data_IF_844365865748
#
_entry.id   IF_844365865748
#
_cell.length_a   1.000
_cell.length_b   1.000
_cell.length_c   1.000
_cell.angle_alpha   90.00
_cell.angle_beta   90.00
_cell.angle_gamma   90.00
#
_symmetry.space_group_name_H-M   'P 1'
#
loop_
_entity.id
_entity.type
_entity.pdbx_description
1 polymer ?
#
# COMPACT_ATOMS: atom_id res chain seq x y z
N UNK A 1 54.36 14.62 5.72
CA UNK A 1 53.75 14.88 4.60
C UNK A 1 52.26 15.15 5.14
N UNK A 2 51.79 16.22 4.80
CA UNK A 2 50.51 16.71 5.47
C UNK A 2 49.64 16.06 4.75
N UNK A 3 47.94 15.26 5.70
CA UNK A 3 47.04 14.84 4.76
C UNK A 3 46.24 15.80 4.02
N UNK A 4 45.72 15.89 3.25
CA UNK A 4 44.68 16.06 2.08
C UNK A 4 43.16 16.35 2.69
N UNK A 5 43.29 16.58 4.15
CA UNK A 5 42.03 16.48 5.18
C UNK A 5 41.45 18.10 5.14
N UNK A 6 42.06 18.87 5.04
CA UNK A 6 42.05 20.71 5.96
C UNK A 6 41.28 21.26 5.13
N UNK A 7 41.07 20.90 3.49
CA UNK A 7 40.75 22.09 2.63
C UNK A 7 38.98 22.61 2.82
N UNK A 8 38.22 21.41 3.25
CA UNK A 8 36.98 21.77 3.19
C UNK A 8 36.46 22.64 4.34
N UNK A 9 36.94 23.26 5.51
CA UNK A 9 36.89 23.54 6.08
C UNK A 9 36.40 25.17 5.96
N UNK A 10 35.01 25.46 6.23
CA UNK A 10 34.76 27.19 5.67
C UNK A 10 34.47 27.61 4.49
N UNK A 11 33.22 26.59 4.15
CA UNK A 11 31.94 27.37 3.07
C UNK A 11 31.63 28.06 4.04
N UNK A 12 31.23 29.03 3.42
CA UNK A 12 30.35 30.65 4.77
C UNK A 12 28.84 29.79 3.46
N UNK A 13 28.57 29.67 4.24
CA UNK A 13 26.87 29.61 3.59
C UNK A 13 26.23 31.12 4.26
N UNK A 14 25.68 31.74 3.06
CA UNK A 14 24.99 32.71 2.95
C UNK A 14 23.46 32.73 3.27
N UNK A 15 23.14 31.92 4.69
CA UNK A 15 21.69 31.97 4.78
C UNK A 15 20.88 33.44 4.60
N UNK A 16 21.50 34.73 4.55
CA UNK A 16 20.55 35.82 4.87
C UNK A 16 19.88 36.19 3.47
N UNK A 17 20.04 35.68 2.20
CA UNK A 17 19.31 35.83 1.10
C UNK A 17 19.09 34.86 0.34
N UNK A 18 18.28 33.76 1.54
CA UNK A 18 17.53 32.15 1.06
C UNK A 18 15.89 32.68 1.32
N UNK A 19 14.84 32.12 0.75
CA UNK A 19 13.33 32.26 1.50
C UNK A 19 13.52 31.38 2.48
N UNK A 20 12.19 31.58 3.21
CA UNK A 20 12.14 30.99 4.39
C UNK A 20 11.33 29.42 4.03
N UNK A 21 11.45 30.03 2.75
CA UNK A 21 10.93 28.14 2.65
C UNK A 21 12.29 26.98 2.06
N UNK A 22 13.26 27.79 1.18
CA UNK A 22 14.41 27.03 1.24
C UNK A 22 15.50 26.69 2.60
N UNK A 23 15.35 27.77 3.87
CA UNK A 23 15.87 27.23 4.87
C UNK A 23 15.14 26.04 5.68
N UNK A 24 14.18 25.77 5.20
CA UNK A 24 13.25 24.95 6.14
C UNK A 24 13.75 23.26 5.35
N UNK A 25 13.36 23.70 3.93
CA UNK A 25 13.93 22.55 3.17
C UNK A 25 15.78 22.08 2.96
N UNK A 26 16.17 22.42 3.50
CA UNK A 26 17.77 22.78 3.99
C UNK A 26 17.88 21.88 5.61
N UNK A 27 17.02 22.51 6.29
CA UNK A 27 17.13 22.07 7.39
C UNK A 27 16.01 20.68 7.34
N UNK A 28 15.40 20.40 6.67
CA UNK A 28 14.95 19.27 6.62
C UNK A 28 15.79 18.34 6.56
N UNK A 29 16.11 18.59 4.61
CA UNK A 29 17.56 17.70 4.40
C UNK A 29 18.82 17.17 5.16
N UNK A 30 18.85 18.04 6.02
CA UNK A 30 19.76 17.66 6.93
C UNK A 30 19.94 17.65 8.52
N UNK A 31 18.40 16.62 8.82
CA UNK A 31 17.69 16.99 9.74
C UNK A 31 17.58 17.37 11.04
N UNK A 32 17.56 18.77 10.83
CA UNK A 32 17.59 20.36 11.69
C UNK A 32 15.98 20.70 12.00
N UNK A 33 16.47 20.32 13.57
CA UNK A 33 14.53 20.25 13.98
C UNK A 33 14.26 22.10 14.04
N UNK A 34 13.60 22.40 13.15
CA UNK A 34 12.88 23.83 13.14
C UNK A 34 11.94 23.56 14.09
N UNK A 35 11.11 24.79 15.01
CA UNK A 35 9.97 25.02 15.45
C UNK A 35 8.97 26.11 14.49
N UNK A 36 7.73 25.00 14.61
CA UNK A 36 6.94 26.05 13.67
C UNK A 36 6.50 27.39 14.48
N UNK A 37 6.85 28.68 13.58
CA UNK A 37 6.17 29.48 13.36
C UNK A 37 7.90 30.67 13.76
N UNK A 38 9.06 29.94 13.70
CA UNK A 38 10.15 30.75 13.84
C UNK A 38 10.15 32.04 13.02
N UNK A 39 10.55 32.69 13.01
CA UNK A 39 11.05 33.93 12.08
C UNK A 39 12.48 33.84 11.38
N UNK A 40 12.41 34.47 10.33
CA UNK A 40 13.72 34.28 9.57
C UNK A 40 15.23 34.89 10.13
N UNK A 41 15.08 35.47 10.66
CA UNK A 41 16.34 35.36 11.58
C UNK A 41 16.20 34.42 12.09
N UNK A 42 16.00 33.91 13.18
CA UNK A 42 16.25 33.03 14.53
C UNK A 42 16.22 31.60 13.37
N UNK A 43 15.67 31.28 12.55
CA UNK A 43 16.11 30.50 11.74
C UNK A 43 17.50 30.09 11.27
N UNK A 44 18.13 31.43 10.50
CA UNK A 44 19.39 32.05 10.05
C UNK A 44 20.28 31.67 11.47
N UNK A 45 20.25 31.91 12.77
CA UNK A 45 21.15 31.69 13.49
C UNK A 45 21.01 30.34 14.30
N UNK A 46 19.75 29.54 13.98
CA UNK A 46 20.17 27.92 14.21
C UNK A 46 21.02 27.46 13.25
N UNK A 47 20.58 27.86 11.95
CA UNK A 47 21.36 27.10 10.68
C UNK A 47 23.09 27.77 10.78
N UNK A 48 23.11 28.67 11.31
CA UNK A 48 24.81 29.12 11.65
C UNK A 48 25.26 28.40 12.41
N UNK A 49 24.66 27.84 13.63
CA UNK A 49 25.14 27.40 14.76
C UNK A 49 25.49 26.03 14.21
N UNK A 50 24.11 25.36 13.63
CA UNK A 50 24.39 23.80 13.48
C UNK A 50 25.53 23.65 11.79
N UNK A 51 26.17 24.56 11.20
CA UNK A 51 26.75 24.42 10.43
C UNK A 51 28.00 24.69 11.13
N UNK A 52 28.30 25.45 12.28
CA UNK A 52 29.40 25.69 12.84
C UNK A 52 29.93 24.54 13.48
N UNK A 53 29.12 23.32 13.60
CA UNK A 53 29.60 22.44 14.64
C UNK A 53 30.59 21.44 13.62
N UNK A 54 32.22 21.10 14.14
CA UNK A 54 32.44 20.29 13.68
C UNK A 54 32.42 19.26 12.70
N UNK A 55 31.22 18.81 13.36
CA UNK A 55 31.14 17.24 13.02
C UNK A 55 30.09 17.49 11.81
N UNK A 56 29.34 18.62 11.18
CA UNK A 56 28.07 18.92 10.19
C UNK A 56 28.92 18.07 8.98
N UNK A 57 27.81 17.41 8.47
CA UNK A 57 28.12 16.92 7.10
C UNK A 57 26.46 17.19 6.22
N UNK A 58 26.74 18.04 4.93
CA UNK A 58 25.84 18.29 4.24
C UNK A 58 25.21 17.21 3.25
N UNK A 59 24.35 17.02 3.82
CA UNK A 59 23.63 15.53 3.12
C UNK A 59 23.35 16.07 1.78
N UNK A 60 22.95 17.90 1.94
CA UNK A 60 22.29 17.97 0.30
C UNK A 60 23.39 17.73 -1.11
N UNK A 61 24.53 17.34 -0.58
CA UNK A 61 25.62 17.21 -1.41
C UNK A 61 25.48 15.58 -2.37
N UNK A 62 24.82 14.55 -0.69
CA UNK A 62 24.86 13.28 -1.33
C UNK A 62 24.01 12.91 -2.02
N UNK A 63 22.59 13.49 -2.56
CA UNK A 63 21.92 13.08 -3.39
C UNK A 63 21.99 13.30 -4.86
N UNK A 64 23.54 14.33 -5.32
CA UNK A 64 24.07 13.62 -6.33
C UNK A 64 25.07 12.76 -6.25
N UNK A 65 25.06 11.86 -5.27
CA UNK A 65 26.03 10.68 -5.11
C UNK A 65 25.08 9.37 -4.70
N UNK A 66 23.65 9.20 -4.91
CA UNK A 66 23.07 8.28 -4.83
C UNK A 66 24.44 6.60 -5.90
N UNK A 67 25.18 6.52 -5.10
CA UNK A 67 25.87 5.37 -5.57
C UNK A 67 24.91 4.02 -6.00
N UNK A 68 24.62 3.32 -6.58
CA UNK A 68 24.24 2.05 -6.96
C UNK A 68 24.84 0.71 -6.11
N UNK A 69 24.52 0.98 -4.60
CA UNK A 69 24.75 -0.17 -4.11
C UNK A 69 24.48 -1.93 -5.12
N UNK A 70 25.02 -1.91 -6.02
CA UNK A 70 24.56 -3.40 -6.32
C UNK A 70 25.13 -4.52 -5.38
N UNK A 71 24.97 -4.97 -4.59
CA UNK A 71 25.28 -6.35 -3.91
C UNK A 71 25.39 -7.51 -5.06
N UNK A 72 26.75 -8.02 -5.09
CA UNK A 72 27.38 -8.65 -5.80
C UNK A 72 26.91 -9.56 -6.59
N UNK A 73 26.90 -10.32 -7.99
CA UNK A 73 28.01 -10.74 -8.80
C UNK A 73 29.10 -10.22 -9.89
N UNK A 74 30.18 -10.94 -9.86
CA UNK A 74 30.66 -11.00 -11.41
C UNK A 74 31.59 -10.12 -11.47
N UNK A 75 33.05 -10.07 -11.18
CA UNK A 75 33.92 -9.24 -11.85
C UNK A 75 34.29 -8.84 -13.44
N UNK A 76 33.34 -8.30 -14.12
CA UNK A 76 34.17 -7.85 -15.37
C UNK A 76 34.09 -6.28 -15.51
N UNK A 77 35.41 -6.22 -15.87
CA UNK A 77 36.55 -4.63 -15.88
C UNK A 77 35.22 -3.71 -16.57
N UNK A 78 34.94 -2.84 -15.41
CA UNK A 78 34.01 -2.06 -15.93
C UNK A 78 35.05 -0.62 -16.37
N UNK A 79 35.47 -0.78 -17.37
CA UNK A 79 36.26 0.80 -18.10
C UNK A 79 35.08 1.82 -18.01
N UNK A 80 35.50 2.87 -17.40
CA UNK A 80 34.75 4.28 -17.76
C UNK A 80 34.37 4.75 -19.10
N UNK A 81 33.09 4.88 -20.03
CA UNK A 81 33.27 4.85 -21.48
C UNK A 81 33.06 6.19 -21.23
N UNK A 82 34.44 7.00 -22.01
CA UNK A 82 34.44 8.06 -23.22
C UNK A 82 34.21 7.04 -24.43
N UNK A 83 32.98 8.42 -24.55
CA UNK A 83 32.96 8.07 -26.39
C UNK A 83 32.67 6.65 -26.84
N UNK A 84 31.78 5.65 -26.41
CA UNK A 84 31.22 4.64 -27.12
C UNK A 84 30.47 4.97 -27.77
N UNK A 85 29.89 4.79 -29.22
CA UNK A 85 28.62 5.12 -29.76
C UNK A 85 27.63 5.34 -29.33
N UNK A 86 26.40 5.15 -28.82
CA UNK A 86 25.65 4.95 -28.24
C UNK A 86 24.59 4.46 -29.51
N UNK A 87 24.17 2.83 -28.88
CA UNK A 87 23.61 2.12 -29.91
C UNK A 87 22.27 2.69 -30.36
N UNK A 88 21.25 2.79 -31.36
CA UNK A 88 20.49 3.09 -31.66
C UNK A 88 19.12 3.17 -30.85
N UNK A 89 18.98 1.81 -29.99
CA UNK A 89 17.86 1.71 -29.26
C UNK A 89 18.26 2.81 -28.19
N UNK A 90 19.51 2.72 -27.25
CA UNK A 90 19.60 3.68 -26.62
C UNK A 90 18.71 5.55 -26.70
N UNK A 91 19.20 5.18 -27.80
CA UNK A 91 18.95 6.88 -28.73
C UNK A 91 17.14 7.12 -28.18
N UNK A 92 16.70 8.30 -28.16
CA UNK A 92 15.34 8.51 -28.12
C UNK A 92 15.15 8.31 -29.93
N UNK A 93 13.62 8.58 -29.99
CA UNK A 93 13.05 7.87 -29.57
C UNK A 93 12.43 5.88 -28.94
N UNK A 94 13.35 5.06 -29.37
CA UNK A 94 13.57 3.98 -28.78
C UNK A 94 13.99 3.27 -27.21
N UNK A 95 14.83 4.24 -26.78
CA UNK A 95 14.85 4.05 -25.35
C UNK A 95 13.64 4.04 -24.43
N UNK A 96 12.76 4.44 -24.72
CA UNK A 96 11.18 4.66 -24.28
C UNK A 96 10.57 3.25 -24.22
N UNK A 97 10.78 2.56 -25.21
CA UNK A 97 10.63 1.13 -25.31
C UNK A 97 11.50 0.20 -24.09
N UNK A 98 12.31 0.64 -23.67
CA UNK A 98 12.74 0.02 -22.79
C UNK A 98 12.72 -0.08 -21.29
N UNK A 99 12.48 1.37 -20.93
CA UNK A 99 12.17 1.92 -20.04
C UNK A 99 10.77 2.02 -19.50
N UNK A 100 9.90 1.24 -18.58
CA UNK A 100 8.22 1.26 -18.52
C UNK A 100 7.76 2.43 -17.66
N UNK A 101 9.29 3.41 -16.74
CA UNK A 101 8.59 4.27 -16.03
C UNK A 101 8.77 5.79 -16.80
N UNK A 102 9.86 5.70 -17.78
CA UNK A 102 10.02 6.71 -18.90
C UNK A 102 8.36 6.95 -19.78
N UNK A 103 8.51 5.57 -20.25
CA UNK A 103 7.21 5.47 -21.00
C UNK A 103 5.85 5.77 -20.67
N UNK A 104 5.55 5.57 -19.37
CA UNK A 104 4.46 6.76 -18.38
C UNK A 104 4.48 7.60 -18.72
N UNK A 105 5.15 8.45 -18.23
CA UNK A 105 5.42 9.84 -18.10
C UNK A 105 5.84 10.69 -19.53
N UNK A 106 5.86 9.95 -20.36
CA UNK A 106 6.43 10.34 -21.46
C UNK A 106 5.05 10.61 -22.40
N UNK A 107 4.87 11.65 -23.30
CA UNK A 107 3.79 11.92 -24.37
C UNK A 107 3.97 10.35 -24.91
N UNK A 108 4.71 9.20 -25.09
CA UNK A 108 4.88 8.43 -25.86
C UNK A 108 3.57 7.57 -25.68
N UNK A 109 3.05 7.59 -24.78
CA UNK A 109 1.73 7.10 -24.74
C UNK A 109 0.61 7.56 -25.47
N UNK A 110 0.78 8.85 -26.20
CA UNK A 110 -0.19 9.67 -27.23
C UNK A 110 0.44 8.95 -28.89
N UNK A 111 1.72 8.64 -28.40
CA UNK A 111 2.51 8.15 -30.23
C UNK A 111 1.81 7.15 -30.38
N UNK A 112 1.79 6.41 -31.86
CA UNK A 112 1.20 5.14 -32.30
C UNK A 112 2.40 4.18 -31.90
N UNK A 113 2.55 3.66 -30.94
CA UNK A 113 3.50 2.45 -30.56
C UNK A 113 3.58 1.40 -31.11
N UNK A 114 2.61 1.50 -32.34
CA UNK A 114 2.55 0.03 -33.28
C UNK A 114 3.57 0.38 -34.08
N UNK A 115 3.46 1.45 -34.63
CA UNK A 115 4.91 2.20 -35.94
C UNK A 115 6.02 2.74 -35.39
N UNK A 116 6.09 3.03 -34.29
CA UNK A 116 7.34 2.70 -32.79
C UNK A 116 8.56 1.58 -33.11
N UNK A 117 7.60 0.86 -32.41
CA UNK A 117 8.29 -1.10 -32.44
C UNK A 117 8.42 -1.36 -33.59
N UNK A 118 7.58 -1.29 -34.87
CA UNK A 118 8.02 -2.09 -36.21
C UNK A 118 9.22 -1.04 -37.05
N UNK A 119 9.35 0.22 -36.62
CA UNK A 119 10.49 0.67 -36.83
C UNK A 119 11.58 0.86 -35.69
N UNK A 120 11.38 0.02 -34.66
CA UNK A 120 12.80 -0.21 -33.70
C UNK A 120 13.04 -2.20 -34.25
N UNK A 121 12.03 -3.05 -34.62
CA UNK A 121 12.66 -3.95 -35.32
C UNK A 121 13.16 -4.23 -36.69
N UNK A 122 12.68 -3.66 -37.80
CA UNK A 122 13.06 -2.35 -39.01
C UNK A 122 14.86 -2.50 -38.96
N UNK A 123 14.72 -1.48 -37.91
CA UNK A 123 16.15 -0.92 -37.44
C UNK A 123 17.43 -2.45 -36.76
N UNK A 124 16.80 -2.77 -35.98
CA UNK A 124 17.26 -4.06 -35.59
C UNK A 124 17.89 -5.03 -36.61
N UNK A 125 16.98 -5.13 -37.72
CA UNK A 125 16.89 -5.94 -38.86
C UNK A 125 18.04 -5.48 -39.98
N UNK A 126 17.91 -4.03 -39.80
CA UNK A 126 19.08 -3.60 -40.63
C UNK A 126 20.33 -3.27 -40.17
N UNK A 127 20.97 -3.70 -38.60
CA UNK A 127 22.01 -3.41 -38.03
C UNK A 127 22.46 -4.80 -38.43
N UNK A 128 21.58 -5.82 -38.56
CA UNK A 128 22.36 -7.23 -38.23
C UNK A 128 22.47 -8.04 -37.09
N UNK A 129 22.30 -7.23 -35.99
CA UNK A 129 22.75 -7.77 -34.45
C UNK A 129 21.44 -7.51 -33.51
N UNK A 130 20.59 -8.75 -33.77
CA UNK A 130 19.75 -9.09 -33.16
C UNK A 130 20.33 -9.30 -31.59
N UNK A 131 19.73 -8.68 -30.79
CA UNK A 131 19.48 -8.34 -29.58
C UNK A 131 18.18 -8.93 -28.93
N UNK A 132 18.29 -10.36 -28.71
CA UNK A 132 17.07 -10.72 -28.08
C UNK A 132 16.63 -10.40 -26.89
N UNK A 133 17.24 -9.77 -25.85
CA UNK A 133 17.19 -9.30 -24.78
C UNK A 133 16.76 -8.49 -24.77
N UNK A 134 16.97 -7.18 -25.22
CA UNK A 134 16.45 -6.15 -25.77
C UNK A 134 15.41 -5.89 -26.25
N UNK A 135 14.67 -6.84 -27.41
CA UNK A 135 13.81 -6.93 -27.89
C UNK A 135 12.67 -7.62 -27.20
N UNK A 136 13.20 -8.72 -26.31
CA UNK A 136 12.17 -9.24 -25.71
C UNK A 136 11.50 -8.27 -25.03
N UNK A 137 12.36 -7.12 -24.11
CA UNK A 137 12.15 -5.91 -22.88
C UNK A 137 11.03 -5.12 -23.95
N UNK A 138 11.41 -4.54 -24.60
CA UNK A 138 10.86 -4.15 -25.83
C UNK A 138 9.51 -4.27 -25.83
N UNK A 139 9.28 -5.75 -26.64
CA UNK A 139 7.86 -5.88 -26.89
C UNK A 139 7.08 -6.21 -25.59
N UNK A 140 7.96 -6.46 -24.29
CA UNK A 140 7.45 -6.45 -23.02
C UNK A 140 6.82 -5.45 -22.38
N UNK A 141 7.62 -4.13 -22.56
CA UNK A 141 6.44 -2.63 -22.31
C UNK A 141 5.86 -2.43 -23.46
N UNK A 142 6.22 -2.62 -24.71
CA UNK A 142 4.91 -2.70 -26.02
C UNK A 142 3.41 -2.84 -25.28
N UNK A 143 3.36 -3.79 -25.34
CA UNK A 143 2.56 -4.81 -24.51
C UNK A 143 1.60 -4.24 -23.16
N UNK A 144 2.19 -3.99 -22.39
CA UNK A 144 2.20 -3.43 -21.32
C UNK A 144 1.49 -1.92 -21.41
N UNK A 145 1.82 -1.43 -22.12
CA UNK A 145 1.61 -0.13 -22.23
C UNK A 145 0.09 0.15 -23.45
N UNK A 146 -0.07 -1.06 -24.53
CA UNK A 146 -1.27 -1.04 -24.91
C UNK A 146 -2.40 -1.71 -24.21
N UNK A 147 -2.07 -2.27 -23.31
CA UNK A 147 -3.01 -2.76 -21.92
C UNK A 147 -3.42 -1.80 -20.86
N UNK A 148 -2.17 -0.85 -20.97
CA UNK A 148 -2.80 0.01 -20.00
C UNK A 148 -3.58 1.02 -21.33
N UNK A 149 -3.69 1.68 -22.21
CA UNK A 149 -4.35 2.58 -22.97
C UNK A 149 -5.74 1.73 -23.17
N UNK A 150 -5.56 0.66 -23.23
CA UNK A 150 -6.90 -0.04 -23.34
C UNK A 150 -7.67 0.11 -22.03
N UNK A 151 -7.35 -0.17 -21.16
CA UNK A 151 -7.50 -0.15 -19.17
C UNK A 151 -8.22 1.20 -19.01
N UNK A 152 -7.91 2.45 -20.04
CA UNK A 152 -7.73 3.84 -19.22
C UNK A 152 -9.21 4.24 -20.40
N UNK A 153 -8.92 4.25 -21.86
CA UNK A 153 -10.41 3.96 -22.17
C UNK A 153 -12.04 3.16 -21.72
N UNK A 154 -11.32 2.20 -21.41
CA UNK A 154 -12.61 1.55 -20.44
C UNK A 154 -13.38 2.16 -19.37
N UNK A 155 -12.18 2.80 -18.65
CA UNK A 155 -12.13 2.96 -17.18
C UNK A 155 -13.05 4.84 -17.67
N UNK A 156 -12.67 5.11 -18.70
CA UNK A 156 -13.37 6.67 -19.17
C UNK A 156 -14.60 6.27 -19.73
N UNK A 157 -15.17 5.23 -20.64
CA UNK A 157 -16.00 5.15 -21.02
C UNK A 157 -17.21 4.67 -20.05
N UNK A 158 -17.02 3.49 -18.67
CA UNK A 158 -17.12 3.73 -17.66
C UNK A 158 -18.00 4.56 -17.10
N UNK A 159 -16.91 5.92 -17.07
CA UNK A 159 -17.21 7.13 -16.43
C UNK A 159 -18.07 8.01 -16.94
N UNK A 160 -18.36 7.77 -18.40
CA UNK A 160 -19.58 8.45 -19.33
C UNK A 160 -20.82 7.74 -18.95
N UNK A 161 -20.63 6.40 -19.17
CA UNK A 161 -21.68 5.57 -18.69
C UNK A 161 -22.75 5.79 -17.43
N UNK A 162 -21.68 6.01 -16.28
CA UNK A 162 -22.33 6.29 -15.08
C UNK A 162 -22.66 7.74 -14.64
N UNK A 163 -21.69 8.50 -15.80
CA UNK A 163 -22.96 9.98 -16.02
C UNK A 163 -23.65 9.92 -16.55
N UNK A 164 -23.83 9.25 -17.63
CA UNK A 164 -25.27 9.41 -18.39
C UNK A 164 -26.58 8.81 -17.71
N UNK A 165 -26.36 8.01 -16.63
CA UNK A 165 -27.47 6.75 -15.97
C UNK A 165 -27.55 7.72 -15.02
N UNK A 166 -27.13 8.67 -14.27
CA UNK A 166 -27.06 9.94 -13.14
C UNK A 166 -27.70 10.46 -13.73
N UNK A 167 -27.72 11.10 -15.22
CA UNK A 167 -28.34 12.21 -15.57
C UNK A 167 -30.01 11.88 -16.15
N UNK A 168 -29.84 11.34 -16.91
CA UNK A 168 -31.10 9.84 -16.92
C UNK A 168 -31.96 10.16 -15.74
N UNK A 169 -31.29 9.51 -14.41
CA UNK A 169 -32.09 9.48 -13.31
C UNK A 169 -32.58 11.03 -12.80
N UNK A 170 -31.54 11.91 -12.93
CA UNK A 170 -32.03 13.22 -13.19
C UNK A 170 -32.90 13.82 -13.96
N UNK A 171 -33.07 14.00 -15.43
CA UNK A 171 -33.92 13.92 -15.78
C UNK A 171 -35.36 13.34 -15.48
N UNK A 172 -35.84 12.30 -15.22
CA UNK A 172 -36.66 11.94 -14.87
C UNK A 172 -37.12 12.04 -13.12
N UNK A 173 -36.70 12.43 -12.62
CA UNK A 173 -36.68 13.18 -10.85
C UNK A 173 -36.76 14.44 -11.24
N UNK A 174 -36.40 15.57 -12.16
CA UNK A 174 -36.31 16.54 -12.50
C UNK A 174 -38.32 16.77 -12.27
N UNK A 175 -38.73 17.16 -11.72
CA UNK A 175 -39.81 18.17 -11.91
C UNK A 175 -39.44 19.49 -12.62
N UNK A 176 -40.33 20.32 -13.86
CA UNK A 176 -39.99 21.45 -14.20
C UNK A 176 -40.62 22.29 -12.99
N UNK A 177 -39.67 22.32 -11.95
CA UNK A 177 -39.72 23.72 -10.83
C UNK A 177 -39.45 25.04 -11.93
N UNK A 178 -40.79 25.73 -11.73
CA UNK A 178 -40.19 27.37 -12.25
C UNK A 178 -39.28 27.66 -11.55
N UNK A 179 -38.27 28.48 -12.07
CA UNK A 179 -37.50 29.59 -11.23
C UNK A 179 -38.06 30.28 -10.40
N UNK A 180 -37.50 29.64 -8.74
CA UNK A 180 -38.41 30.42 -7.80
C UNK A 180 -37.79 31.89 -7.27
N UNK A 181 -39.51 32.62 -7.85
CA UNK A 181 -38.96 34.12 -7.56
C UNK A 181 -38.41 34.65 -5.94
N UNK A 182 -37.28 35.53 -6.80
CA UNK A 182 -36.79 35.89 -5.24
C UNK A 182 -37.91 36.61 -3.90
N UNK A 183 -37.56 35.38 -2.87
CA UNK A 183 -38.19 36.17 -2.05
C UNK A 183 -38.36 38.01 -1.42
N UNK A 184 -39.78 38.56 -1.36
CA UNK A 184 -39.00 39.82 -1.19
C UNK A 184 -38.20 40.44 0.40
N UNK A 185 -37.57 41.37 -0.06
CA UNK A 185 -36.64 41.29 0.78
C UNK A 185 -37.15 42.07 2.40
N UNK A 186 -37.27 41.50 3.35
CA UNK A 186 -37.99 41.55 4.44
C UNK A 186 -36.96 42.64 5.13
N UNK A 187 -37.69 43.64 5.33
CA UNK A 187 -36.80 44.91 6.32
C UNK A 187 -36.38 44.10 7.54
N UNK A 188 -34.91 45.11 7.34
CA UNK A 188 -34.53 44.66 8.74
C UNK A 188 -35.13 45.70 9.90
N UNK A 189 -35.82 44.52 10.69
CA UNK A 189 -36.35 44.96 11.77
C UNK A 189 -35.74 46.18 12.67
N UNK A 190 -36.79 47.47 12.59
CA UNK A 190 -36.36 48.11 13.58
C UNK A 190 -36.56 48.00 14.82
N UNK A 191 -35.56 47.93 15.57
CA UNK A 191 -36.03 48.50 17.36
C UNK A 191 -37.02 47.98 18.11
N UNK A 192 -37.11 46.52 18.49
CA UNK A 192 -37.92 46.28 19.49
C UNK A 192 -38.36 46.88 20.40
N UNK A 193 -39.60 47.15 21.49
CA UNK A 193 -39.84 47.36 22.71
C UNK A 193 -39.35 46.26 23.78
N UNK A 194 -38.97 46.81 24.86
CA UNK A 194 -38.21 45.73 25.98
C UNK A 194 -38.98 44.30 26.23
N UNK A 195 -40.10 44.55 25.95
CA UNK A 195 -41.26 43.13 26.15
C UNK A 195 -41.09 42.11 24.82
N UNK A 196 -40.84 42.61 23.76
CA UNK A 196 -40.39 41.85 22.37
C UNK A 196 -38.68 41.36 22.49
N UNK A 197 -38.11 42.36 23.27
CA UNK A 197 -36.70 42.02 23.60
C UNK A 197 -36.59 40.44 24.07
N UNK A 198 -37.89 40.76 25.25
CA UNK A 198 -37.57 40.07 26.21
C UNK A 198 -37.97 38.77 26.04
N UNK A 199 -39.05 38.59 24.84
CA UNK A 199 -39.45 37.63 24.35
C UNK A 199 -38.63 37.02 22.89
N UNK A 200 -37.91 38.44 22.32
CA UNK A 200 -37.10 37.22 21.60
C UNK A 200 -36.02 36.94 22.00
N UNK A 201 -35.76 36.92 23.26
CA UNK A 201 -34.57 36.51 24.19
C UNK A 201 -34.93 35.16 24.89
N UNK A 202 -36.10 34.97 24.70
CA UNK A 202 -37.10 33.67 25.96
C UNK A 202 -36.90 33.07 24.39
N UNK A 203 -37.34 33.31 23.16
CA UNK A 203 -37.73 32.32 21.96
C UNK A 203 -35.68 31.79 21.69
N UNK A 204 -35.05 32.84 21.55
CA UNK A 204 -33.33 32.62 21.30
C UNK A 204 -32.91 31.25 22.32
N UNK A 205 -33.31 31.46 23.34
CA UNK A 205 -32.79 30.20 24.46
C UNK A 205 -34.11 28.62 24.20
N UNK A 206 -34.92 28.97 23.98
CA UNK A 206 -35.70 27.74 23.43
C UNK A 206 -34.99 27.22 22.33
N UNK A 207 -34.83 27.87 21.22
CA UNK A 207 -34.52 27.47 20.15
C UNK A 207 -32.79 27.08 20.20
N UNK A 208 -32.07 27.70 21.18
CA UNK A 208 -31.15 26.96 21.47
C UNK A 208 -30.46 25.51 22.01
N UNK A 209 -31.86 25.43 23.00
CA UNK A 209 -32.34 24.44 23.76
C UNK A 209 -32.82 23.00 23.08
N UNK A 210 -33.59 23.29 22.22
CA UNK A 210 -34.17 22.58 21.08
C UNK A 210 -32.80 22.11 20.17
N UNK A 211 -32.21 22.92 19.44
CA UNK A 211 -31.01 22.98 18.65
C UNK A 211 -29.65 21.73 19.46
N UNK A 212 -29.95 22.16 20.85
CA UNK A 212 -29.08 20.85 21.89
C UNK A 212 -29.34 19.63 21.78
N UNK A 213 -30.55 19.87 21.66
CA UNK A 213 -31.57 18.45 22.14
C UNK A 213 -31.25 17.47 20.90
N UNK A 214 -31.65 18.33 19.64
CA UNK A 214 -32.03 17.70 18.10
C UNK A 214 -30.54 16.88 17.85
N UNK A 215 -29.24 18.21 18.58
CA UNK A 215 -27.87 17.66 18.33
C UNK A 215 -27.53 16.16 19.32
N UNK A 216 -27.54 15.94 20.84
CA UNK A 216 -27.79 15.16 21.22
C UNK A 216 -28.85 13.72 20.39
N UNK A 217 -30.07 13.55 20.35
CA UNK A 217 -30.76 13.13 19.59
C UNK A 217 -30.13 12.34 18.47
N UNK A 218 -29.20 13.31 17.55
CA UNK A 218 -28.69 12.64 16.37
C UNK A 218 -27.34 12.23 16.70
N UNK A 219 -26.67 12.06 18.14
CA UNK A 219 -25.55 11.51 18.50
C UNK A 219 -26.38 10.18 19.35
N UNK A 220 -26.97 10.07 19.66
CA UNK A 220 -27.32 8.96 20.20
C UNK A 220 -28.23 7.70 19.08
N UNK A 221 -28.73 8.40 17.99
CA UNK A 221 -29.33 7.59 16.89
C UNK A 221 -27.82 7.00 16.45
N UNK A 222 -26.81 7.92 15.80
CA UNK A 222 -25.52 7.62 15.17
C UNK A 222 -24.84 6.58 16.25
N UNK A 223 -24.74 6.48 17.60
CA UNK A 223 -24.10 5.48 18.40
C UNK A 223 -24.58 4.24 17.95
N UNK A 224 -26.33 3.96 18.36
CA UNK A 224 -27.05 3.11 17.64
C UNK A 224 -26.67 2.54 16.67
N UNK A 225 -26.70 3.34 15.63
CA UNK A 225 -26.68 2.32 14.09
C UNK A 225 -25.04 2.08 14.65
N UNK A 226 -24.21 2.70 14.84
CA UNK A 226 -22.87 2.19 15.29
C UNK A 226 -22.88 0.80 15.55
N UNK A 227 -23.37 0.70 16.65
CA UNK A 227 -23.58 -0.62 17.65
C UNK A 227 -24.00 -1.55 16.95
N UNK A 228 -25.09 -1.10 16.27
CA UNK A 228 -26.12 -2.39 15.78
C UNK A 228 -25.25 -3.04 14.19
N UNK A 229 -24.49 -2.17 13.89
CA UNK A 229 -23.50 -2.31 12.48
C UNK A 229 -22.43 -2.82 12.72
N UNK A 230 -21.88 -3.03 13.98
CA UNK A 230 -20.66 -3.89 14.97
C UNK A 230 -21.57 -5.23 14.73
N UNK A 231 -22.69 -4.60 15.90
CA UNK A 231 -23.31 -6.35 15.92
C UNK A 231 -23.54 -7.30 15.08
N UNK A 232 -24.34 -6.88 13.79
CA UNK A 232 -24.36 -7.51 12.74
C UNK A 232 -22.96 -7.49 11.98
N UNK A 233 -21.80 -7.56 12.05
CA UNK A 233 -20.46 -7.51 11.56
C UNK A 233 -20.41 -8.25 12.68
N UNK A 234 -20.61 -8.68 13.78
CA UNK A 234 -19.74 -9.95 14.47
C UNK A 234 -20.63 -11.31 14.58
N UNK A 235 -21.68 -10.59 14.29
CA UNK A 235 -22.52 -11.50 14.02
C UNK A 235 -22.46 -12.56 12.34
N UNK A 236 -22.29 -11.83 11.39
CA UNK A 236 -21.98 -12.08 9.98
C UNK A 236 -20.17 -12.39 9.85
N UNK A 237 -19.85 -12.46 11.02
CA UNK A 237 -18.49 -12.95 11.13
C UNK A 237 -18.75 -15.13 10.66
N UNK A 238 -18.55 -15.34 9.28
CA UNK A 238 -18.03 -17.02 9.29
C UNK A 238 -17.07 -17.26 10.55
N UNK A 239 -17.45 -18.46 11.08
CA UNK A 239 -16.09 -18.85 11.96
C UNK A 239 -15.06 -18.96 10.97
N UNK A 240 -13.59 -18.51 11.69
CA UNK A 240 -12.53 -18.52 11.62
C UNK A 240 -11.99 -19.28 10.24
N UNK A 241 -12.05 -20.88 10.60
CA UNK A 241 -12.48 -22.00 9.59
C UNK A 241 -12.54 -21.75 8.29
N UNK A 242 -13.56 -21.20 7.95
CA UNK A 242 -14.11 -21.30 6.42
C UNK A 242 -13.64 -19.61 6.06
N UNK A 243 -12.91 -19.03 6.63
CA UNK A 243 -12.84 -17.61 6.33
C UNK A 243 -11.30 -17.68 5.65
N UNK A 244 -10.64 -18.94 6.71
CA UNK A 244 -9.47 -19.22 6.09
C UNK A 244 -8.92 -19.71 4.77
N UNK A 245 -10.09 -20.57 4.31
CA UNK A 245 -10.00 -21.59 2.95
C UNK A 245 -10.48 -20.49 2.11
N UNK A 246 -11.43 -19.00 2.08
CA UNK A 246 -11.67 -18.32 1.03
C UNK A 246 -10.46 -17.50 1.46
N UNK A 247 -9.89 -17.01 2.15
CA UNK A 247 -8.95 -16.49 2.26
C UNK A 247 -7.35 -16.61 1.52
N UNK A 248 -7.13 -17.68 0.86
CA UNK A 248 -5.75 -18.00 0.26
C UNK A 248 -4.24 -17.46 1.21
N UNK A 249 -4.88 -16.81 2.32
CA UNK A 249 -3.55 -17.02 3.41
C UNK A 249 -2.99 -18.12 3.67
N UNK A 250 -1.49 -18.06 3.90
CA UNK A 250 -0.75 -19.36 3.63
C UNK A 250 -1.07 -19.11 5.76
N UNK A 251 -1.12 -20.57 6.34
CA UNK A 251 -1.43 -20.37 7.78
C UNK A 251 -0.10 -20.23 8.30
N UNK A 252 -0.04 -19.71 9.66
CA UNK A 252 1.38 -19.04 10.62
C UNK A 252 1.84 -20.59 11.14
N UNK A 253 3.41 -21.17 11.20
CA UNK A 253 3.27 -21.96 12.24
C UNK A 253 2.83 -22.51 12.89
N UNK A 254 2.72 -21.35 14.06
CA UNK A 254 2.06 -21.42 15.17
C UNK A 254 0.43 -22.01 14.64
N UNK A 255 -0.56 -21.58 14.38
CA UNK A 255 -1.71 -21.57 13.82
C UNK A 255 -1.40 -22.98 13.09
N UNK A 256 -0.90 -23.74 12.22
CA UNK A 256 -0.76 -25.05 11.77
C UNK A 256 -0.60 -26.09 12.98
N UNK A 257 0.30 -25.72 13.74
CA UNK A 257 0.38 -26.68 15.03
C UNK A 257 -1.19 -26.33 15.86
N UNK A 258 -0.99 -25.82 16.26
CA UNK A 258 -2.48 -25.64 17.27
C UNK A 258 -3.26 -26.07 16.34
N UNK A 259 -3.94 -25.92 15.08
CA UNK A 259 -4.78 -26.86 14.51
C UNK A 259 -4.86 -28.06 14.48
N UNK A 260 -3.69 -28.77 14.30
CA UNK A 260 -3.09 -29.88 14.62
C UNK A 260 -3.35 -30.93 15.61
N UNK A 261 -2.71 -30.25 16.86
CA UNK A 261 -3.30 -30.33 17.92
C UNK A 261 -4.10 -30.45 18.63
N UNK A 262 -5.14 -29.21 17.93
CA UNK A 262 -6.82 -29.42 18.21
C UNK A 262 -7.23 -30.37 17.42
N UNK A 263 -7.05 -31.28 15.97
CA UNK A 263 -7.52 -31.91 15.63
C UNK A 263 -7.48 -33.54 16.51
N UNK A 264 -6.03 -33.95 16.75
CA UNK A 264 -5.56 -34.66 17.66
C UNK A 264 -6.39 -34.99 19.08
N UNK A 265 -6.32 -33.67 19.56
CA UNK A 265 -7.55 -33.76 20.98
C UNK A 265 -8.96 -34.12 20.38
N UNK A 266 -9.53 -33.57 19.58
CA UNK A 266 -10.63 -34.16 19.20
C UNK A 266 -11.54 -35.63 19.03
N UNK A 267 -9.89 -36.24 18.04
CA UNK A 267 -10.22 -37.56 18.00
C UNK A 267 -9.75 -38.28 18.93
N UNK A 268 -9.03 -37.74 19.95
CA UNK A 268 -9.06 -38.62 21.45
C UNK A 268 -10.39 -38.48 22.22
N UNK A 269 -10.77 -37.25 22.32
CA UNK A 269 -11.98 -37.33 22.72
C UNK A 269 -13.28 -38.00 22.22
N UNK A 270 -13.09 -38.13 20.85
CA UNK A 270 -14.77 -38.48 19.95
C UNK A 270 -14.47 -40.08 20.32
N UNK A 271 -13.31 -40.68 20.61
CA UNK A 271 -12.92 -41.92 20.57
C UNK A 271 -12.71 -43.06 21.97
N UNK A 272 -13.30 -41.82 22.55
CA UNK A 272 -13.02 -42.49 24.21
C UNK A 272 -11.55 -43.21 24.51
N UNK A 273 -10.62 -42.98 23.68
CA UNK A 273 -9.02 -43.86 23.67
C UNK A 273 -8.11 -42.90 24.40
N UNK A 274 -7.26 -43.12 24.84
CA UNK A 274 -5.74 -42.80 25.49
C UNK A 274 -5.24 -42.70 24.78
N UNK A 275 -5.26 -42.98 23.22
CA UNK A 275 -4.36 -43.14 22.25
C UNK A 275 -4.84 -42.90 20.78
N UNK A 276 -4.22 -42.11 19.84
CA UNK A 276 -4.41 -41.66 18.60
C UNK A 276 -3.53 -42.56 17.13
N UNK A 277 -3.70 -43.46 16.55
CA UNK A 277 -3.10 -43.70 15.80
C UNK A 277 -2.62 -43.02 14.74
N UNK A 278 -1.38 -42.90 13.95
CA UNK A 278 -0.90 -41.97 12.98
C UNK A 278 -1.43 -42.52 11.12
N UNK A 279 -2.04 -43.85 11.60
CA UNK A 279 -2.78 -43.98 10.11
C UNK A 279 -4.07 -44.03 10.09
N UNK A 280 -4.64 -43.59 11.00
CA UNK A 280 -5.68 -42.57 11.55
C UNK A 280 -5.78 -40.85 10.78
N UNK A 281 -4.67 -40.60 11.53
CA UNK A 281 -4.71 -39.12 11.11
C UNK A 281 -4.04 -39.00 9.46
N UNK A 282 -3.40 -39.74 9.06
CA UNK A 282 -3.37 -39.95 7.31
C UNK A 282 -4.75 -40.59 6.69
N UNK A 283 -5.41 -41.70 7.31
CA UNK A 283 -6.99 -41.49 6.58
C UNK A 283 -7.78 -40.20 6.74
N UNK A 284 -7.36 -39.07 7.78
CA UNK A 284 -8.24 -38.07 7.58
C UNK A 284 -7.50 -37.01 6.28
N UNK A 285 -6.60 -37.20 6.00
CA UNK A 285 -6.11 -36.27 5.09
C UNK A 285 -6.31 -36.64 4.13
N UNK A 286 -6.49 -37.94 3.21
CA UNK A 286 -6.96 -38.27 2.20
C UNK A 286 -8.23 -38.43 2.04
N UNK A 287 -8.93 -37.94 3.29
CA UNK A 287 -10.43 -37.92 2.28
C UNK A 287 -10.69 -36.06 2.65
N UNK A 288 -9.75 -35.16 3.65
CA UNK A 288 -10.23 -33.68 2.80
C UNK A 288 -9.42 -33.46 1.39
N UNK A 289 -8.86 -34.13 0.88
CA UNK A 289 -7.88 -33.61 0.10
C UNK A 289 -8.14 -33.93 -1.14
N UNK A 290 -8.37 -33.67 -2.15
CA UNK A 290 -8.31 -34.79 -4.06
C UNK A 290 -7.98 -34.69 -4.67
N UNK A 291 -6.10 -33.71 -4.19
CA UNK A 291 -5.07 -33.79 -5.21
C UNK A 291 -4.07 -34.52 -4.99
N UNK A 292 -3.53 -35.51 -5.53
CA UNK A 292 -2.41 -36.20 -5.29
C UNK A 292 -1.01 -35.71 -5.01
N UNK A 293 -0.63 -34.58 -5.40
CA UNK A 293 0.21 -33.54 -4.47
C UNK A 293 0.33 -33.01 -3.61
N UNK A 294 -1.33 -32.65 -3.17
CA UNK A 294 -2.19 -31.72 -1.98
C UNK A 294 -1.49 -32.80 -1.17
N UNK A 295 -2.02 -34.09 -1.24
CA UNK A 295 -1.90 -35.23 0.11
C UNK A 295 -0.60 -35.61 0.12
N UNK A 296 0.55 -35.10 -0.37
CA UNK A 296 1.69 -35.31 0.15
C UNK A 296 2.31 -34.77 0.47
N UNK A 297 2.11 -32.74 0.35
CA UNK A 297 1.99 -32.01 1.35
C UNK A 297 1.47 -31.96 2.30
N UNK A 298 0.34 -32.17 2.64
CA UNK A 298 -0.33 -32.16 3.89
C UNK A 298 0.54 -33.28 4.57
N UNK A 299 0.80 -34.46 4.52
CA UNK A 299 1.62 -35.34 5.04
C UNK A 299 2.09 -34.83 5.41
N UNK A 300 3.57 -34.27 4.51
CA UNK A 300 4.96 -33.39 5.13
C UNK A 300 4.42 -32.64 6.38
N UNK A 301 3.56 -31.76 5.88
CA UNK A 301 3.14 -30.53 7.17
C UNK A 301 2.41 -31.31 8.63
N UNK A 302 1.74 -32.25 8.24
CA UNK A 302 1.28 -33.25 9.80
C UNK A 302 2.73 -33.46 10.06
N UNK A 303 3.23 -34.48 9.70
CA UNK A 303 4.83 -34.88 9.93
C UNK A 303 5.56 -33.58 10.80
N UNK A 304 5.73 -32.80 10.37
CA UNK A 304 6.51 -31.64 10.72
C UNK A 304 6.08 -30.91 11.90
N UNK A 305 4.06 -31.23 11.95
CA UNK A 305 3.32 -30.40 12.82
C UNK A 305 3.66 -31.40 14.36
N UNK A 306 3.74 -32.67 14.06
CA UNK A 306 4.05 -33.82 14.95
C UNK A 306 5.44 -33.61 15.57
N UNK A 307 6.49 -33.51 15.00
CA UNK A 307 7.42 -33.90 15.36
C UNK A 307 8.04 -32.15 16.24
N UNK A 308 7.36 -31.53 16.44
CA UNK A 308 7.83 -29.90 16.52
C UNK A 308 6.67 -29.93 17.99
N UNK A 309 5.27 -30.47 18.07
CA UNK A 309 4.41 -30.84 19.22
C UNK A 309 5.31 -31.74 20.08
N UNK A 310 6.20 -33.00 19.82
CA UNK A 310 6.77 -33.42 20.31
C UNK A 310 7.89 -32.79 21.66
N UNK A 311 8.53 -32.07 20.56
CA UNK A 311 9.44 -31.47 21.35
C UNK A 311 9.32 -30.09 22.05
N UNK A 312 7.88 -30.12 21.84
CA UNK A 312 7.11 -29.35 23.16
C UNK A 312 6.57 -29.64 24.09
N UNK A 313 6.97 -31.22 24.44
CA UNK A 313 6.27 -32.02 25.23
C UNK A 313 4.65 -31.80 25.28
N UNK A 314 3.99 -31.54 24.24
CA UNK A 314 2.55 -31.63 24.26
C UNK A 314 1.57 -32.65 23.64
N UNK A 315 2.58 -33.60 23.20
CA UNK A 315 2.29 -34.96 22.48
C UNK A 315 3.69 -36.08 22.84
N UNK A 316 2.95 -37.42 23.56
CA UNK A 316 4.15 -37.91 23.34
C UNK A 316 4.04 -39.15 21.97
N UNK A 317 5.18 -39.78 21.51
CA UNK A 317 4.77 -40.31 20.51
C UNK A 317 5.95 -41.80 20.70
N UNK A 318 4.79 -42.60 20.49
CA UNK A 318 5.77 -44.09 21.06
C UNK A 318 5.65 -44.87 19.88
N UNK A 319 6.72 -45.83 19.36
CA UNK A 319 6.32 -46.63 18.67
C UNK A 319 7.06 -48.14 19.02
N UNK A 320 6.14 -49.02 19.11
CA UNK A 320 6.25 -50.49 19.75
C UNK A 320 7.59 -51.09 19.30
N UNK A 321 8.14 -51.00 17.97
CA UNK A 321 8.77 -51.86 16.80
C UNK A 321 9.26 -50.92 15.60
N UNK A 322 10.05 -51.26 15.04
CA UNK A 322 10.86 -50.04 13.99
C UNK A 322 9.77 -50.85 12.81
N UNK A 323 9.50 -49.71 12.12
CA UNK A 323 8.31 -49.46 11.01
C UNK A 323 6.68 -49.66 11.32
N UNK A 324 6.65 -50.18 12.73
CA UNK A 324 5.36 -50.16 13.24
C UNK A 324 4.18 -48.80 13.23
N UNK A 325 3.49 -48.81 13.50
CA UNK A 325 2.16 -47.39 13.22
C UNK A 325 2.87 -46.51 14.63
N UNK A 326 2.86 -45.35 14.93
CA UNK A 326 3.06 -44.78 15.76
C UNK A 326 1.84 -44.19 16.48
N UNK A 327 2.16 -44.33 17.94
CA UNK A 327 0.95 -44.28 18.57
C UNK A 327 1.23 -42.46 19.27
N UNK A 328 0.49 -41.75 19.86
CA UNK A 328 0.44 -40.29 19.96
C UNK A 328 -0.59 -40.21 20.66
N UNK A 329 -0.24 -39.84 22.38
CA UNK A 329 -0.73 -39.63 23.50
C UNK A 329 -0.44 -37.94 23.63
N UNK A 330 -1.61 -37.56 24.75
CA UNK A 330 -1.83 -36.39 24.89
C UNK A 330 -1.20 -36.25 26.44
N UNK A 331 0.01 -35.18 26.80
CA UNK A 331 0.06 -34.96 28.13
C UNK A 331 -0.68 -34.42 28.75
#
# INVERSE_FOLDING_TARGET
MPSKNDENSKKRYNFKDQTVKELRDFAAINDITIPAGSRKSDIVEILHNAVSESDFIDRTLEENRKEELIVGDDEEDFETPSDKELKFWQKPPYSTLLDLELAKDSDVAFYDLSTLVHKFFENMLSEDFINYKVSGIALKTSASLHRHKIRDVIKQEEKIQKQEKIEKMRKRTQRDIPETLSQPIKPKMKTSSQDELFDAMRDAIIETMQKREKLKRRRIKREEKLKKKKEKRSEAKLPKELLKHISGREQSVEELHESWYNRIKTKISLEEKNNTSLYELVKLINNEEISVLGRKYELIRMFLALMFLSTNNKINLEQNKEFKDIHIFLD
#
